data_IF_134525676432
#
_entry.id   IF_134525676432
#
_cell.length_a   1.000
_cell.length_b   1.000
_cell.length_c   1.000
_cell.angle_alpha   90.00
_cell.angle_beta   90.00
_cell.angle_gamma   90.00
#
_symmetry.space_group_name_H-M   'P 1'
#
loop_
_entity.id
_entity.type
_entity.pdbx_description
1 polymer ?
#
# COMPACT_ATOMS: atom_id res chain seq x y z
N UNK A 1 -8.11 11.72 28.18
CA UNK A 1 -6.62 10.90 28.20
C UNK A 1 -6.58 10.95 30.02
N UNK A 2 -6.21 10.03 30.25
CA UNK A 2 -5.91 10.18 32.04
C UNK A 2 -4.71 11.14 32.26
N UNK A 3 -4.45 11.70 33.50
CA UNK A 3 -3.44 13.10 33.03
C UNK A 3 -1.92 11.81 33.81
N UNK A 4 -0.98 11.77 33.34
CA UNK A 4 0.20 10.76 33.56
C UNK A 4 0.83 12.08 34.37
N UNK A 5 0.71 11.76 35.88
CA UNK A 5 1.41 12.44 36.69
C UNK A 5 2.59 12.04 36.75
N UNK A 6 3.63 12.75 36.23
CA UNK A 6 5.15 12.72 35.94
C UNK A 6 5.84 13.47 37.13
N UNK A 7 6.62 12.51 37.94
CA UNK A 7 7.38 12.83 39.09
C UNK A 7 8.61 13.91 38.98
N UNK A 8 8.74 14.28 37.76
CA UNK A 8 10.33 14.54 37.09
C UNK A 8 9.57 16.34 36.36
N UNK A 9 9.76 17.12 36.57
CA UNK A 9 9.43 18.38 35.61
C UNK A 9 9.91 18.30 34.10
N UNK A 10 11.44 17.68 34.31
CA UNK A 10 11.91 17.15 33.13
C UNK A 10 11.37 16.28 32.16
N UNK A 11 10.72 15.23 32.99
CA UNK A 11 10.26 14.13 31.72
C UNK A 11 8.88 14.75 31.51
N UNK A 12 8.53 15.60 32.01
CA UNK A 12 6.85 16.52 31.81
C UNK A 12 7.17 17.18 30.33
N UNK A 13 8.16 17.89 30.24
CA UNK A 13 8.39 18.50 29.09
C UNK A 13 8.96 18.09 28.04
N UNK A 14 9.80 16.36 28.21
CA UNK A 14 9.88 15.97 26.97
C UNK A 14 8.56 15.34 26.91
N UNK A 15 7.78 14.92 27.47
CA UNK A 15 6.45 14.46 26.79
C UNK A 15 6.06 15.28 25.78
N UNK A 16 5.81 16.30 26.76
CA UNK A 16 5.18 17.42 25.68
C UNK A 16 5.29 18.22 24.51
N UNK A 17 6.66 17.83 24.12
CA UNK A 17 7.48 17.94 23.14
C UNK A 17 7.35 16.50 22.13
N UNK A 18 7.45 15.39 22.64
CA UNK A 18 7.02 13.87 21.77
C UNK A 18 5.84 14.66 20.96
N UNK A 19 4.74 14.59 22.22
CA UNK A 19 3.01 14.88 22.10
C UNK A 19 2.89 16.15 20.83
N UNK A 20 3.63 17.24 21.28
CA UNK A 20 3.76 18.19 19.89
C UNK A 20 4.37 17.81 18.40
N UNK A 21 5.37 17.04 18.57
CA UNK A 21 6.18 16.10 16.94
C UNK A 21 4.72 15.40 16.52
N UNK A 22 3.88 14.45 17.65
CA UNK A 22 2.88 13.99 16.67
C UNK A 22 1.72 14.52 16.12
N UNK A 23 1.50 15.29 17.17
CA UNK A 23 0.46 16.80 16.35
C UNK A 23 1.01 17.05 15.20
N UNK A 24 2.06 17.16 15.12
CA UNK A 24 2.42 18.02 13.82
C UNK A 24 2.82 17.05 12.83
N UNK A 25 3.30 15.94 13.02
CA UNK A 25 3.61 14.83 11.77
C UNK A 25 1.84 14.15 11.54
N UNK A 26 1.05 14.42 12.40
CA UNK A 26 -0.50 13.60 12.26
C UNK A 26 -0.73 15.29 10.84
N UNK A 27 -0.73 16.45 11.53
CA UNK A 27 -1.35 17.13 10.78
C UNK A 27 -0.94 17.57 9.44
N UNK A 28 0.47 17.36 9.25
CA UNK A 28 1.38 16.88 7.93
C UNK A 28 0.68 15.68 6.76
N UNK A 29 0.34 14.95 7.48
CA UNK A 29 -0.07 13.39 7.11
C UNK A 29 -1.62 14.26 6.41
N UNK A 30 -2.40 14.40 6.75
CA UNK A 30 -3.94 15.03 6.63
C UNK A 30 -3.63 15.84 5.19
N UNK A 31 -2.66 16.81 5.35
CA UNK A 31 -2.46 17.86 4.46
C UNK A 31 -1.64 17.06 3.03
N UNK A 32 -0.76 16.13 3.33
CA UNK A 32 -0.65 15.71 2.32
C UNK A 32 -1.19 14.61 1.46
N UNK A 33 -1.89 13.84 2.24
CA UNK A 33 -3.54 13.00 1.51
C UNK A 33 -4.38 14.02 1.02
N UNK A 34 -4.63 15.21 2.01
CA UNK A 34 -5.23 16.22 0.67
C UNK A 34 -4.54 17.02 -0.68
N UNK A 35 -3.51 17.23 -0.84
CA UNK A 35 -3.16 17.27 -1.61
C UNK A 35 -2.45 16.34 -2.71
N UNK A 36 -2.54 15.00 -2.08
CA UNK A 36 -2.59 13.88 -3.30
C UNK A 36 -3.93 13.76 -3.83
N UNK A 37 -5.30 13.79 -3.04
CA UNK A 37 -6.65 14.03 -3.70
C UNK A 37 -6.82 14.72 -4.69
N UNK A 38 -5.89 16.28 -4.89
CA UNK A 38 -6.55 17.18 -5.40
C UNK A 38 -5.23 16.73 -6.82
N UNK A 39 -4.22 16.41 -6.63
CA UNK A 39 -3.14 16.20 -7.61
C UNK A 39 -3.82 15.30 -8.70
N UNK A 40 -3.83 14.09 -8.18
CA UNK A 40 -3.89 12.86 -8.39
C UNK A 40 -4.79 13.04 -9.94
N UNK A 41 -5.86 13.50 -9.53
CA UNK A 41 -7.08 13.47 -10.67
C UNK A 41 -6.37 14.12 -11.98
N UNK A 42 -5.76 15.06 -11.97
CA UNK A 42 -4.92 15.81 -12.98
C UNK A 42 -4.02 14.81 -13.78
N UNK A 43 -4.02 13.67 -13.36
CA UNK A 43 -2.18 12.94 -13.77
C UNK A 43 -2.63 11.87 -14.69
N UNK A 44 -2.04 11.49 -15.55
CA UNK A 44 -2.48 11.06 -16.73
C UNK A 44 -2.25 9.46 -16.11
N UNK A 45 -1.73 9.21 -14.95
CA UNK A 45 -2.17 7.53 -14.79
C UNK A 45 -3.25 7.47 -13.70
N UNK A 46 -4.09 8.57 -13.67
CA UNK A 46 -5.06 8.64 -12.78
C UNK A 46 -6.45 7.00 -13.16
N UNK A 47 -6.19 6.82 -13.96
CA UNK A 47 -7.31 5.94 -14.52
C UNK A 47 -6.62 4.21 -14.33
N UNK A 48 -5.37 4.52 -13.93
CA UNK A 48 -4.34 2.95 -13.43
C UNK A 48 -4.72 3.34 -12.20
N UNK A 49 -4.85 4.16 -11.23
CA UNK A 49 -5.44 4.46 -9.94
C UNK A 49 -6.31 4.40 -9.56
N UNK A 50 -7.44 4.23 -10.60
CA UNK A 50 -8.60 4.09 -10.29
C UNK A 50 -9.11 2.65 -10.41
N UNK A 51 -8.10 2.10 -11.24
CA UNK A 51 -8.66 0.89 -11.61
C UNK A 51 -7.75 -0.29 -10.25
N UNK A 52 -7.12 0.39 -9.82
CA UNK A 52 -6.28 -0.53 -8.77
C UNK A 52 -7.12 -0.38 -7.17
N UNK A 53 -7.89 0.93 -7.33
CA UNK A 53 -8.99 1.34 -6.01
C UNK A 53 -9.87 0.41 -6.37
N UNK A 54 -10.70 -0.59 -7.11
CA UNK A 54 -11.35 -1.55 -7.59
C UNK A 54 -11.73 -2.35 -6.39
N UNK A 55 -10.32 -2.81 -6.58
CA UNK A 55 -9.10 -4.29 -5.02
C UNK A 55 -9.76 -3.09 -3.83
N UNK A 56 -10.27 -4.04 -2.85
CA UNK A 56 -10.80 -4.41 -1.58
C UNK A 56 -8.91 -4.06 -0.41
N UNK A 57 -8.87 -3.30 -0.01
CA UNK A 57 -7.65 -2.67 0.88
C UNK A 57 -7.34 -1.43 0.08
N UNK A 58 -6.98 -1.49 -1.33
CA UNK A 58 -6.30 -0.50 -2.03
C UNK A 58 -7.30 0.76 -1.99
N UNK A 59 -6.90 1.82 -1.19
CA UNK A 59 -7.07 3.25 -1.21
C UNK A 59 -6.21 4.20 -1.84
N UNK A 60 -7.07 5.49 -2.06
CA UNK A 60 -6.41 6.34 -3.04
C UNK A 60 -4.69 6.75 -2.98
N UNK A 61 -4.19 6.55 -1.57
CA UNK A 61 -3.05 6.94 -1.41
C UNK A 61 -2.02 5.47 -1.83
N UNK A 62 -2.45 4.79 -0.92
CA UNK A 62 -1.82 3.36 -1.46
C UNK A 62 -1.53 2.84 -3.31
N UNK A 63 -2.61 3.28 -4.02
CA UNK A 63 -2.71 2.93 -5.35
C UNK A 63 -1.73 3.87 -5.88
N UNK A 64 -1.87 5.26 -5.95
CA UNK A 64 -1.40 6.18 -5.81
C UNK A 64 0.56 6.04 -5.69
N UNK A 65 0.86 5.19 -4.64
CA UNK A 65 2.14 4.84 -4.41
C UNK A 65 2.41 3.95 -5.50
N UNK A 66 1.17 2.97 -5.93
CA UNK A 66 1.81 1.88 -5.98
C UNK A 66 2.00 1.99 -7.72
N UNK A 67 1.21 2.93 -8.60
CA UNK A 67 0.97 3.50 -9.55
C UNK A 67 2.27 4.41 -9.99
N UNK A 68 2.68 5.34 -8.89
CA UNK A 68 4.34 6.04 -8.87
C UNK A 68 5.68 5.05 -9.32
N UNK A 69 5.56 4.39 -8.33
CA UNK A 69 6.26 3.14 -8.26
C UNK A 69 6.70 2.47 -9.21
N UNK A 70 5.57 1.57 -9.66
CA UNK A 70 5.77 0.63 -10.91
C UNK A 70 5.72 1.51 -12.37
N UNK A 71 5.21 2.53 -12.28
CA UNK A 71 5.28 3.40 -13.66
C UNK A 71 4.90 2.49 -14.74
N UNK A 72 5.28 2.56 -15.78
CA UNK A 72 4.31 1.68 -16.82
C UNK A 72 4.62 0.22 -16.88
N UNK A 73 3.29 -0.17 -16.79
CA UNK A 73 2.96 -1.85 -16.26
C UNK A 73 3.74 -2.31 -17.51
N UNK A 74 3.31 -1.99 -18.58
CA UNK A 74 3.20 -2.54 -19.96
C UNK A 74 4.90 -2.56 -19.77
N UNK A 75 5.86 -2.46 -19.31
CA UNK A 75 7.08 -2.70 -19.52
C UNK A 75 7.50 -4.14 -18.68
N UNK A 76 6.76 -4.81 -17.98
CA UNK A 76 6.85 -5.86 -18.03
C UNK A 76 5.82 -7.18 -18.64
N UNK A 77 6.05 -7.79 -19.15
CA UNK A 77 6.09 -8.90 -20.30
C UNK A 77 4.83 -10.07 -19.67
N UNK A 78 5.44 -10.22 -18.64
CA UNK A 78 5.25 -11.52 -18.08
C UNK A 78 5.01 -11.14 -16.24
N UNK A 79 3.89 -11.61 -15.15
CA UNK A 79 3.85 -11.43 -14.33
C UNK A 79 4.88 -11.42 -12.96
N UNK A 80 5.88 -11.77 -13.52
CA UNK A 80 7.14 -13.10 -12.67
C UNK A 80 8.13 -11.69 -13.06
N UNK A 81 7.85 -10.73 -13.93
CA UNK A 81 9.29 -9.78 -14.11
C UNK A 81 8.35 -8.72 -13.10
N UNK A 82 7.14 -8.25 -12.92
CA UNK A 82 6.72 -7.35 -11.45
C UNK A 82 6.41 -7.89 -10.37
N UNK A 83 6.94 -9.63 -9.98
CA UNK A 83 7.51 -9.78 -8.84
C UNK A 83 8.74 -9.52 -8.29
N UNK A 84 9.48 -10.06 -9.49
CA UNK A 84 11.04 -9.88 -9.27
C UNK A 84 11.50 -7.85 -9.33
N UNK A 85 10.52 -7.14 -9.42
CA UNK A 85 11.25 -6.02 -9.76
C UNK A 85 10.76 -5.24 -8.13
N UNK A 86 9.32 -5.99 -7.71
CA UNK A 86 9.32 -6.16 -6.11
C UNK A 86 10.26 -6.79 -5.22
N UNK A 87 10.95 -7.86 -5.72
CA UNK A 87 11.68 -8.22 -4.48
C UNK A 87 10.68 -9.83 -3.98
N UNK A 88 9.68 -9.67 -4.65
CA UNK A 88 8.64 -10.91 -4.07
C UNK A 88 9.13 -12.36 -4.36
N UNK A 89 9.86 -12.45 -5.53
CA UNK A 89 10.37 -13.98 -5.71
C UNK A 89 11.33 -14.20 -4.35
N UNK A 90 11.02 -15.68 -4.57
CA UNK A 90 11.93 -16.79 -3.25
C UNK A 90 13.17 -17.14 -3.59
N UNK A 91 13.96 -17.00 -2.86
CA UNK A 91 15.28 -17.41 -3.07
C UNK A 91 15.71 -18.89 -3.43
N UNK A 92 16.23 -19.38 -4.33
CA UNK A 92 16.42 -20.55 -4.56
C UNK A 92 17.72 -21.00 -4.42
N UNK A 93 17.76 -21.91 -3.66
CA UNK A 93 19.21 -22.69 -3.21
C UNK A 93 19.05 -23.69 -3.49
N UNK A 94 19.80 -24.44 -5.14
CA UNK A 94 19.10 -25.89 -5.43
C UNK A 94 20.71 -26.29 -5.45
N UNK A 95 21.20 -27.17 -4.99
CA UNK A 95 22.36 -27.94 -5.43
C UNK A 95 22.21 -29.72 -5.94
N UNK A 96 22.55 -30.16 -7.11
CA UNK A 96 22.10 -31.24 -7.48
C UNK A 96 21.27 -31.42 -7.37
N UNK A 97 20.10 -32.81 -6.83
CA UNK A 97 19.23 -32.75 -6.77
C UNK A 97 17.93 -32.70 -6.32
N UNK A 98 18.55 -31.83 -5.07
CA UNK A 98 17.73 -30.85 -3.65
C UNK A 98 17.64 -29.74 -4.34
N UNK A 99 16.15 -28.89 -4.07
CA UNK A 99 15.47 -27.70 -4.02
C UNK A 99 15.65 -27.49 -2.70
N UNK A 100 15.63 -26.64 -2.51
CA UNK A 100 15.80 -25.35 -1.16
C UNK A 100 15.06 -23.90 -1.86
N UNK A 101 13.85 -23.87 -0.74
CA UNK A 101 13.14 -22.53 -1.80
C UNK A 101 13.44 -22.20 -0.13
N UNK A 102 13.90 -20.79 -0.23
CA UNK A 102 14.02 -19.83 0.93
C UNK A 102 13.34 -18.69 0.93
N UNK A 103 12.81 -17.50 2.00
CA UNK A 103 12.44 -16.44 2.24
C UNK A 103 12.18 -15.38 0.70
N UNK A 104 11.79 -14.70 0.56
CA UNK A 104 11.94 -13.28 -0.75
C UNK A 104 12.91 -12.74 -1.14
N UNK A 105 13.54 -12.61 -1.77
CA UNK A 105 14.77 -12.28 -2.75
C UNK A 105 15.17 -10.62 -1.77
N UNK A 106 13.70 -10.27 -1.53
CA UNK A 106 13.35 -8.47 -1.23
C UNK A 106 14.79 -7.51 -1.74
N UNK A 107 15.73 -7.93 -2.97
CA UNK A 107 15.82 -7.31 -4.02
C UNK A 107 14.99 -6.54 -4.92
N UNK A 108 15.08 -5.29 -4.83
CA UNK A 108 13.88 -4.77 -5.90
C UNK A 108 13.71 -3.70 -4.90
N UNK A 109 11.99 -2.85 -5.71
CA UNK A 109 11.57 -1.50 -5.18
C UNK A 109 10.83 -2.04 -3.94
N UNK A 110 11.49 -1.43 -2.50
CA UNK A 110 11.24 -1.57 -1.22
C UNK A 110 9.74 -0.81 -0.79
N UNK A 111 9.87 0.04 -1.38
CA UNK A 111 8.28 1.07 -1.29
C UNK A 111 7.14 0.03 -1.50
N UNK A 112 7.55 -0.08 -2.70
CA UNK A 112 6.13 -0.71 -3.49
C UNK A 112 5.68 -2.23 -2.98
N UNK A 113 7.04 -3.07 -2.68
CA UNK A 113 6.82 -4.19 -2.03
C UNK A 113 5.77 -3.65 -0.76
N UNK A 114 6.85 -3.07 0.36
CA UNK A 114 5.57 -2.65 1.32
C UNK A 114 4.24 -2.41 1.21
N UNK A 115 3.84 -1.64 0.13
CA UNK A 115 2.96 -1.14 -0.12
C UNK A 115 1.57 -2.36 -0.42
N UNK A 116 2.14 -3.55 -1.53
CA UNK A 116 1.50 -4.49 -1.75
C UNK A 116 1.47 -5.35 -0.17
N UNK A 117 2.28 -5.63 0.42
CA UNK A 117 2.52 -6.47 1.59
C UNK A 117 1.35 -5.67 2.43
N UNK A 118 0.81 -4.31 2.62
CA UNK A 118 0.08 -3.64 3.75
C UNK A 118 -1.26 -3.83 3.06
N UNK A 119 -1.59 -3.43 1.73
CA UNK A 119 -2.63 -4.11 0.77
C UNK A 119 -3.21 -5.44 1.13
N UNK A 120 -2.45 -6.52 0.75
CA UNK A 120 -2.39 -7.62 0.86
C UNK A 120 -2.84 -7.94 2.33
N UNK A 121 -3.00 -7.56 3.12
CA UNK A 121 -3.42 -7.52 4.57
C UNK A 121 -4.66 -7.92 4.53
N UNK A 122 -5.61 -7.42 3.76
CA UNK A 122 -7.03 -7.24 3.61
C UNK A 122 -7.63 -8.24 3.04
N UNK A 123 -6.79 -9.24 1.84
CA UNK A 123 -6.96 -10.20 2.00
C UNK A 123 -7.38 -11.66 2.39
N UNK A 124 -6.59 -11.42 3.83
CA UNK A 124 -6.96 -12.33 4.56
C UNK A 124 -8.32 -12.73 5.22
N UNK A 125 -9.23 -11.17 5.38
CA UNK A 125 -10.10 -11.33 5.74
C UNK A 125 -11.28 -11.91 4.98
N UNK A 126 -12.31 -12.71 5.56
CA UNK A 126 -13.54 -13.11 4.52
C UNK A 126 -14.19 -11.82 3.48
N UNK A 127 -13.83 -12.25 2.72
CA UNK A 127 -14.54 -11.74 0.93
C UNK A 127 -15.87 -11.00 1.47
N UNK A 128 -16.04 -9.26 0.89
CA UNK A 128 -16.57 -8.24 1.43
C UNK A 128 -16.43 -7.13 0.45
N UNK A 129 -17.74 -6.50 -0.07
CA UNK A 129 -17.88 -5.78 -0.73
C UNK A 129 -18.25 -4.41 0.64
N UNK A 130 -18.13 -3.56 1.13
CA UNK A 130 -18.44 -2.65 1.42
C UNK A 130 -18.67 -1.59 0.40
N UNK A 131 -19.76 -0.37 1.82
CA UNK A 131 -20.68 0.16 0.78
C UNK A 131 -19.63 1.41 0.21
N UNK A 132 -18.29 1.72 0.46
CA UNK A 132 -17.75 2.24 0.02
C UNK A 132 -16.70 1.47 -1.29
N UNK A 133 -15.99 0.34 -1.17
CA UNK A 133 -15.76 -0.26 -2.39
C UNK A 133 -17.05 -0.67 -3.05
N UNK A 134 -17.90 -0.47 -3.16
CA UNK A 134 -19.20 -0.37 -4.09
C UNK A 134 -18.96 1.36 -4.93
N UNK A 135 -19.01 2.06 -4.12
CA UNK A 135 -18.88 3.43 -4.51
C UNK A 135 -17.50 3.37 -5.51
N UNK A 136 -16.80 3.04 -5.34
CA UNK A 136 -15.38 3.21 -6.26
C UNK A 136 -15.19 1.92 -7.19
N UNK A 137 -16.18 1.38 -7.08
CA UNK A 137 -16.32 0.50 -8.39
C UNK A 137 -17.59 0.91 -9.30
N UNK A 138 -18.17 1.81 -8.93
CA UNK A 138 -19.05 2.35 -9.76
C UNK A 138 -18.86 3.17 -10.98
N UNK A 139 -19.34 2.63 -12.70
CA UNK A 139 -18.87 3.21 -13.23
C UNK A 139 -17.32 2.30 -13.71
N UNK A 140 -16.81 1.83 -13.24
CA UNK A 140 -15.12 0.93 -13.65
C UNK A 140 -16.04 -0.27 -14.72
N UNK A 141 -15.16 -0.92 -15.34
CA UNK A 141 -15.38 -1.77 -16.19
C UNK A 141 -15.87 -3.22 -14.98
N UNK A 142 -16.63 -4.10 -15.66
CA UNK A 142 -16.89 -5.11 -15.25
C UNK A 142 -15.54 -6.11 -14.97
N UNK A 143 -14.73 -6.13 -15.76
CA UNK A 143 -13.54 -6.46 -15.48
C UNK A 143 -12.34 -6.53 -14.23
N UNK A 144 -12.72 -5.32 -14.24
CA UNK A 144 -11.93 -4.93 -12.79
C UNK A 144 -12.56 -5.62 -11.56
N UNK A 145 -14.04 -5.47 -11.36
CA UNK A 145 -14.83 -5.96 -10.58
C UNK A 145 -14.70 -7.26 -10.15
N UNK A 146 -14.50 -8.07 -10.67
CA UNK A 146 -14.48 -9.97 -11.38
C UNK A 146 -13.37 -10.25 -11.09
N UNK A 147 -12.07 -8.98 -11.35
CA UNK A 147 -10.55 -9.14 -10.93
C UNK A 147 -10.41 -9.23 -9.34
N UNK A 148 -11.31 -7.78 -8.85
CA UNK A 148 -11.26 -7.50 -7.37
C UNK A 148 -11.70 -8.82 -6.52
N UNK A 149 -12.54 -9.34 -7.09
CA UNK A 149 -13.43 -10.45 -6.09
C UNK A 149 -12.64 -11.30 -6.25
N UNK A 150 -11.77 -12.29 -7.29
CA UNK A 150 -10.92 -13.06 -7.19
C UNK A 150 -9.63 -13.13 -6.29
N UNK A 151 -9.15 -11.72 -6.08
CA UNK A 151 -8.48 -11.98 -5.05
C UNK A 151 -8.26 -11.44 -3.93
N UNK A 152 -9.71 -11.66 -3.47
CA UNK A 152 -10.12 -11.36 -1.96
C UNK A 152 -10.43 -13.35 -1.67
#
# INVERSE_FOLDING_TARGET
>A
MRELKLPIPALKAVLEEYLLMIDQAERRLVNLDDLIEVQVVSWRMFPAVEALMCMRGVKLTAATVLVSEIGDIHRFRHPRQLMGFLGLVPLEKSTGNTRRVGSITKAGNAHARWMMIEVAQHALLPPKVSTQLSRRQEGQPAIYRELAWQVQ
#
